data_IF_797979664586
#
_entry.id   IF_797979664586
#
_cell.length_a   1.000
_cell.length_b   1.000
_cell.length_c   1.000
_cell.angle_alpha   90.00
_cell.angle_beta   90.00
_cell.angle_gamma   90.00
#
_symmetry.space_group_name_H-M   'P 1'
#
loop_
_entity.id
_entity.type
_entity.pdbx_description
1 polymer ?
#
# COMPACT_ATOMS: atom_id res chain seq x y z
N UNK A 1 9.67 43.11 40.65
CA UNK A 1 9.48 43.49 39.80
C UNK A 1 9.79 42.75 38.25
N UNK A 2 10.75 43.44 37.88
CA UNK A 2 11.26 42.86 36.54
C UNK A 2 12.14 41.58 36.16
N UNK A 3 11.81 40.89 37.15
CA UNK A 3 12.23 39.38 37.16
C UNK A 3 11.30 38.62 36.53
N UNK A 4 9.68 39.44 36.97
CA UNK A 4 8.61 38.68 36.95
C UNK A 4 8.24 38.84 35.52
N UNK A 5 8.39 39.95 35.13
CA UNK A 5 8.24 40.79 33.69
C UNK A 5 8.88 39.84 32.80
N UNK A 6 10.26 39.00 32.80
CA UNK A 6 10.66 38.48 32.23
C UNK A 6 10.10 36.72 32.40
N UNK A 7 9.79 36.15 33.10
CA UNK A 7 9.18 34.97 33.40
C UNK A 7 7.85 35.00 32.71
N UNK A 8 6.72 36.16 32.76
CA UNK A 8 5.39 36.43 31.76
C UNK A 8 5.95 36.35 30.41
N UNK A 9 7.02 36.89 30.00
CA UNK A 9 7.29 37.18 28.85
C UNK A 9 7.74 35.52 28.02
N UNK A 10 8.08 34.99 28.89
CA UNK A 10 8.42 33.77 28.28
C UNK A 10 7.82 32.58 28.36
N UNK A 11 6.71 32.72 29.23
CA UNK A 11 5.29 32.02 28.63
C UNK A 11 4.54 32.38 27.71
N UNK A 12 4.76 33.24 26.96
CA UNK A 12 3.46 33.72 25.78
C UNK A 12 4.60 33.58 24.63
N UNK A 13 5.69 33.46 24.70
CA UNK A 13 6.55 32.46 23.33
C UNK A 13 6.50 31.22 23.28
N UNK A 14 5.90 30.63 24.08
CA UNK A 14 5.02 28.85 23.90
C UNK A 14 4.34 29.23 23.19
N UNK A 15 4.43 29.27 21.33
CA UNK A 15 3.37 29.68 20.35
C UNK A 15 2.57 28.14 20.01
N UNK A 16 1.70 28.01 20.68
CA UNK A 16 0.62 27.04 21.14
C UNK A 16 0.02 26.14 20.14
N UNK A 17 1.11 25.38 19.69
CA UNK A 17 0.97 24.95 18.55
C UNK A 17 -0.09 24.18 18.43
N UNK A 18 -1.31 24.31 17.27
CA UNK A 18 -2.27 23.49 17.58
C UNK A 18 -2.22 22.32 17.42
N UNK A 19 -3.35 21.51 17.81
CA UNK A 19 -2.89 20.14 18.16
C UNK A 19 -4.65 19.43 16.95
N UNK A 20 -4.23 18.60 15.80
CA UNK A 20 -5.42 18.29 15.27
C UNK A 20 -5.38 16.50 15.93
N UNK A 21 -6.12 15.91 16.23
CA UNK A 21 -6.26 14.41 16.68
C UNK A 21 -6.67 13.40 15.09
N UNK A 22 -6.08 12.49 15.35
CA UNK A 22 -6.75 11.47 14.74
C UNK A 22 -7.31 10.47 14.91
N UNK A 23 -8.87 11.16 15.10
CA UNK A 23 -9.76 10.18 15.45
C UNK A 23 -10.26 8.85 14.76
N UNK A 24 -10.16 7.83 15.27
CA UNK A 24 -10.23 6.24 14.19
C UNK A 24 -11.95 5.66 15.24
N UNK A 25 -13.02 6.43 14.49
CA UNK A 25 -14.62 6.94 14.18
C UNK A 25 -14.95 5.69 13.07
N UNK A 26 -14.66 5.28 11.70
CA UNK A 26 -15.27 4.45 11.06
C UNK A 26 -15.50 3.14 11.49
N UNK A 27 -16.38 2.71 10.75
CA UNK A 27 -16.94 1.16 11.14
C UNK A 27 -15.86 0.26 10.25
N UNK A 28 -15.26 -0.45 11.28
CA UNK A 28 -14.33 -2.02 11.15
C UNK A 28 -14.87 -2.96 11.38
N UNK A 29 -16.77 -3.35 11.32
CA UNK A 29 -17.05 -4.49 11.55
C UNK A 29 -16.77 -5.46 10.36
N UNK A 30 -16.36 -6.74 10.75
CA UNK A 30 -16.07 -7.72 10.34
C UNK A 30 -17.66 -8.14 10.01
N UNK A 31 -17.64 -8.43 8.89
CA UNK A 31 -19.25 -8.51 8.12
C UNK A 31 -19.34 -10.17 8.24
N UNK A 32 -18.51 -10.97 8.48
CA UNK A 32 -18.07 -12.58 7.97
C UNK A 32 -18.31 -12.81 9.45
N UNK A 33 -17.96 -11.81 10.45
CA UNK A 33 -17.78 -12.57 11.96
C UNK A 33 -16.34 -13.74 12.13
N UNK A 34 -15.83 -13.65 11.34
CA UNK A 34 -14.14 -14.79 11.53
C UNK A 34 -13.41 -14.31 12.37
N UNK A 35 -13.12 -13.16 12.61
CA UNK A 35 -12.11 -12.44 13.84
C UNK A 35 -12.49 -12.30 15.39
N UNK A 36 -11.86 -13.26 15.78
CA UNK A 36 -12.01 -13.44 17.22
C UNK A 36 -11.14 -11.91 18.20
N UNK A 37 -10.35 -11.26 18.11
CA UNK A 37 -9.64 -10.22 18.51
C UNK A 37 -8.46 -9.71 17.40
N UNK A 38 -8.28 -8.71 17.39
CA UNK A 38 -7.46 -7.62 16.84
C UNK A 38 -6.14 -7.23 17.98
N UNK A 39 -5.19 -7.18 17.61
CA UNK A 39 -3.82 -7.27 18.56
C UNK A 39 -3.03 -6.19 18.07
N UNK A 40 -2.81 -4.95 18.37
CA UNK A 40 -1.63 -4.13 17.77
C UNK A 40 -0.30 -3.81 18.54
N UNK A 41 0.72 -4.00 17.55
CA UNK A 41 2.00 -3.49 17.61
C UNK A 41 2.74 -2.41 17.30
N UNK A 42 3.06 -1.28 17.99
CA UNK A 42 3.63 -0.19 17.29
C UNK A 42 5.02 -0.29 17.45
N UNK A 43 5.12 -0.88 16.05
CA UNK A 43 6.86 -0.94 16.12
C UNK A 43 7.31 0.39 14.84
N UNK A 44 6.61 1.57 15.39
CA UNK A 44 6.99 2.73 15.22
C UNK A 44 8.25 2.97 15.25
N UNK A 45 9.74 3.61 14.38
CA UNK A 45 10.87 4.13 15.63
C UNK A 45 10.36 5.59 15.85
N UNK A 46 9.80 6.53 15.35
CA UNK A 46 9.12 8.06 15.83
C UNK A 46 7.58 7.66 15.82
N UNK A 47 6.90 8.08 17.26
CA UNK A 47 5.71 7.73 17.53
C UNK A 47 4.72 9.07 17.44
N UNK A 48 5.39 10.28 16.66
CA UNK A 48 4.67 11.20 16.20
C UNK A 48 4.68 11.10 15.02
N UNK A 49 3.20 11.68 14.66
CA UNK A 49 3.13 11.70 13.35
C UNK A 49 3.27 12.87 12.52
N UNK A 50 3.56 14.02 12.80
CA UNK A 50 4.43 15.05 12.40
C UNK A 50 3.45 16.39 12.37
N UNK A 51 4.26 17.59 11.73
CA UNK A 51 3.57 18.46 12.39
C UNK A 51 3.30 19.59 10.37
N UNK A 52 2.26 19.91 9.70
CA UNK A 52 1.81 20.36 8.94
C UNK A 52 1.66 22.01 9.15
N UNK A 53 1.65 22.58 7.86
CA UNK A 53 1.56 23.89 8.30
C UNK A 53 0.52 24.39 7.55
N UNK A 54 -0.68 24.85 8.16
CA UNK A 54 -2.32 25.35 7.49
C UNK A 54 -2.34 26.96 7.98
N UNK A 55 -2.66 27.75 7.24
CA UNK A 55 -3.32 29.22 7.39
C UNK A 55 -2.21 29.88 8.31
N UNK A 56 -0.95 29.64 8.03
CA UNK A 56 0.26 30.88 8.52
C UNK A 56 0.50 29.84 10.05
N UNK A 57 -0.18 28.93 10.32
CA UNK A 57 0.00 27.97 11.57
C UNK A 57 0.78 26.17 11.52
N UNK A 58 1.06 25.65 12.13
CA UNK A 58 1.73 24.63 12.30
C UNK A 58 0.75 23.78 13.23
N UNK A 59 0.39 22.93 12.63
CA UNK A 59 -0.73 21.74 13.16
C UNK A 59 0.10 20.73 13.66
N UNK A 60 0.20 20.00 14.67
CA UNK A 60 0.48 18.72 15.27
C UNK A 60 -0.21 17.59 14.79
N UNK A 61 -0.24 16.39 14.49
CA UNK A 61 -1.12 15.60 14.06
C UNK A 61 -0.60 14.26 15.31
N UNK A 62 -1.81 13.66 15.88
CA UNK A 62 -1.62 12.63 16.91
C UNK A 62 -2.08 12.13 17.01
N UNK A 63 -2.37 10.64 17.75
CA UNK A 63 -3.46 9.79 17.74
C UNK A 63 -3.99 10.63 18.92
N UNK A 64 -5.41 10.27 19.51
CA UNK A 64 -6.22 10.73 20.52
C UNK A 64 -5.46 10.24 21.48
N UNK A 65 -4.67 9.18 21.55
CA UNK A 65 -4.00 8.38 23.03
C UNK A 65 -2.84 7.63 22.66
N UNK A 66 -1.92 7.54 23.77
CA UNK A 66 -0.52 7.31 22.99
C UNK A 66 -0.73 5.43 23.54
N UNK A 67 -1.63 5.23 23.83
CA UNK A 67 -1.81 3.57 24.06
C UNK A 67 -2.29 3.18 23.01
N UNK A 68 -2.01 3.62 21.87
CA UNK A 68 -2.44 3.18 20.59
C UNK A 68 -3.29 1.59 20.32
N UNK A 69 -2.58 0.63 21.49
CA UNK A 69 -2.71 -0.90 20.95
C UNK A 69 -4.10 -0.88 21.98
N UNK A 70 -4.30 -0.30 23.39
CA UNK A 70 -5.83 -0.41 24.19
C UNK A 70 -7.14 0.16 22.74
N UNK A 71 -6.73 1.64 22.43
CA UNK A 71 -7.25 2.36 21.57
C UNK A 71 -8.09 1.41 20.17
N UNK A 72 -7.12 0.81 19.58
CA UNK A 72 -7.95 0.03 18.66
C UNK A 72 -8.41 -1.34 19.25
N UNK A 73 -7.51 -1.93 20.09
CA UNK A 73 -8.36 -3.17 20.58
C UNK A 73 -10.15 -2.86 20.86
N UNK A 74 -10.56 -1.64 21.49
CA UNK A 74 -11.10 -1.03 21.91
C UNK A 74 -12.14 -0.88 21.05
N UNK A 75 -11.60 -0.29 20.24
CA UNK A 75 -12.41 -0.03 18.55
C UNK A 75 -13.12 -1.29 18.02
N UNK A 76 -12.37 -2.51 18.20
CA UNK A 76 -12.76 -3.40 17.03
C UNK A 76 -13.90 -4.08 18.13
N UNK A 77 -13.37 -3.87 19.86
CA UNK A 77 -14.76 -4.56 20.67
C UNK A 77 -15.91 -4.21 20.69
N UNK A 78 -15.76 -2.54 19.88
CA UNK A 78 -17.49 -1.83 20.12
C UNK A 78 -18.26 -2.18 18.69
N UNK A 79 -17.12 -2.52 17.52
CA UNK A 79 -17.89 -3.03 16.49
C UNK A 79 -18.58 -4.31 16.09
N UNK A 80 -17.83 -4.98 17.02
CA UNK A 80 -17.93 -6.16 16.62
C UNK A 80 -18.19 -6.85 17.77
N UNK A 81 -19.30 -7.73 17.65
CA UNK A 81 -19.85 -7.98 19.10
C UNK A 81 -20.24 -9.69 18.66
N UNK A 82 -20.51 -9.72 17.38
CA UNK A 82 -20.08 -11.50 16.79
C UNK A 82 -18.35 -12.14 16.59
N UNK A 83 -17.65 -12.72 17.73
CA UNK A 83 -16.51 -13.17 17.50
C UNK A 83 -15.98 -14.61 16.65
N UNK A 84 -15.31 -14.43 16.12
CA UNK A 84 -15.10 -15.53 15.56
C UNK A 84 -13.57 -16.44 16.13
N UNK A 85 -12.86 -16.61 15.17
CA UNK A 85 -11.45 -17.61 15.91
C UNK A 85 -10.76 -17.58 15.25
N UNK A 86 -10.22 -16.46 14.47
CA UNK A 86 -8.85 -15.98 14.07
C UNK A 86 -8.72 -14.72 15.24
N UNK A 87 -7.34 -14.69 15.43
CA UNK A 87 -6.84 -13.69 16.06
C UNK A 87 -5.69 -13.04 15.69
N UNK A 88 -5.64 -11.56 14.71
CA UNK A 88 -4.98 -11.01 14.01
C UNK A 88 -4.21 -9.86 14.81
N UNK A 89 -3.07 -10.00 14.00
CA UNK A 89 -2.12 -9.11 14.76
C UNK A 89 -2.09 -8.16 13.63
N UNK A 90 -1.98 -6.44 13.96
CA UNK A 90 -1.81 -5.62 13.52
C UNK A 90 -0.36 -5.13 13.44
N UNK A 91 0.33 -4.78 12.50
CA UNK A 91 1.65 -3.75 12.95
C UNK A 91 2.07 -2.83 12.64
N UNK A 92 2.28 -1.62 13.13
CA UNK A 92 2.14 -0.22 12.74
C UNK A 92 3.73 0.13 12.80
N UNK A 93 4.61 0.42 11.62
CA UNK A 93 5.91 0.39 11.26
C UNK A 93 5.99 1.65 10.89
N UNK A 94 5.32 2.49 10.40
CA UNK A 94 5.47 4.15 9.87
C UNK A 94 4.09 4.78 9.82
N UNK A 95 4.18 5.57 10.27
CA UNK A 95 2.86 7.39 9.75
C UNK A 95 3.88 8.25 10.00
N UNK A 96 3.64 8.83 9.03
CA UNK A 96 4.37 10.77 8.95
C UNK A 96 4.04 11.35 7.84
N UNK A 97 3.02 11.94 8.41
CA UNK A 97 2.60 13.86 7.86
C UNK A 97 3.80 14.79 7.68
N UNK A 98 4.10 15.05 6.62
CA UNK A 98 5.22 16.14 6.30
C UNK A 98 4.96 17.08 4.83
N UNK A 99 5.80 17.85 4.69
CA UNK A 99 5.46 18.96 3.66
C UNK A 99 7.13 19.04 3.29
N UNK A 100 7.45 18.54 2.02
CA UNK A 100 8.64 18.63 1.39
C UNK A 100 9.10 20.03 0.98
N UNK A 101 8.45 21.25 0.85
CA UNK A 101 9.28 22.37 1.10
C UNK A 101 8.06 23.20 2.12
N UNK A 102 7.79 22.96 3.35
CA UNK A 102 7.52 23.69 4.58
C UNK A 102 6.78 24.91 4.56
N UNK A 103 8.05 25.80 3.56
CA UNK A 103 8.22 27.07 3.63
C UNK A 103 7.39 27.76 1.95
N UNK A 104 6.71 26.51 1.42
CA UNK A 104 6.03 26.97 0.01
C UNK A 104 4.90 26.82 0.50
N UNK A 105 4.19 27.66 -0.03
CA UNK A 105 2.23 27.36 -0.27
C UNK A 105 1.81 26.77 -0.83
N UNK A 106 2.47 26.55 -1.66
CA UNK A 106 1.90 25.13 -2.93
C UNK A 106 1.98 24.12 -2.33
N UNK A 107 3.31 23.64 -1.56
CA UNK A 107 3.64 22.40 -0.98
C UNK A 107 2.45 21.52 -0.29
N UNK A 108 2.26 20.19 -1.12
CA UNK A 108 1.47 19.42 -0.77
C UNK A 108 1.78 18.34 0.35
N UNK A 109 0.86 18.34 1.41
CA UNK A 109 1.48 17.60 2.59
C UNK A 109 1.44 16.11 2.19
N UNK A 110 2.07 15.32 2.39
CA UNK A 110 2.63 13.94 2.01
C UNK A 110 1.97 13.33 3.24
N UNK A 111 1.65 11.81 3.57
CA UNK A 111 1.75 10.91 4.07
C UNK A 111 2.20 9.78 4.04
N UNK A 112 3.08 9.22 4.61
CA UNK A 112 3.75 7.88 4.33
C UNK A 112 3.04 6.92 5.11
N UNK A 113 2.84 5.88 5.21
CA UNK A 113 2.65 4.87 5.72
C UNK A 113 3.13 3.45 5.26
N UNK A 114 3.45 2.82 6.52
CA UNK A 114 3.57 1.39 6.80
C UNK A 114 3.06 0.65 7.63
N UNK A 115 2.10 -0.34 7.35
CA UNK A 115 0.86 -0.96 8.00
C UNK A 115 0.71 -2.49 7.66
N UNK A 116 1.30 -3.70 8.80
CA UNK A 116 1.52 -4.71 8.11
C UNK A 116 0.28 -5.98 8.66
N UNK A 117 -0.47 -6.91 8.27
CA UNK A 117 -1.19 -7.39 9.37
C UNK A 117 -0.45 -9.31 9.30
N UNK A 118 -0.84 -9.94 10.24
CA UNK A 118 -0.87 -10.88 10.20
C UNK A 118 -1.59 -12.04 11.03
N UNK A 119 -1.94 -13.13 10.67
CA UNK A 119 -2.53 -13.93 11.72
C UNK A 119 -1.90 -15.09 12.64
N UNK A 120 -2.66 -14.76 14.08
CA UNK A 120 -1.52 -15.68 14.93
C UNK A 120 -2.13 -16.98 14.90
N UNK A 121 -1.63 -18.19 15.16
CA UNK A 121 -1.80 -19.69 15.16
C UNK A 121 -1.25 -20.36 15.97
N UNK A 122 -1.47 -21.01 17.01
CA UNK A 122 -0.43 -21.89 17.84
C UNK A 122 1.07 -21.25 17.76
N UNK A 123 0.70 -20.33 18.31
CA UNK A 123 2.04 -19.39 18.30
C UNK A 123 2.47 -18.63 17.82
N UNK A 124 2.23 -19.02 15.99
CA UNK A 124 3.36 -18.64 15.00
C UNK A 124 2.20 -17.46 14.35
N UNK A 125 2.94 -16.83 13.76
CA UNK A 125 2.26 -15.58 12.88
C UNK A 125 2.16 -16.15 11.35
N UNK A 126 1.39 -15.52 10.70
CA UNK A 126 1.34 -15.72 9.18
C UNK A 126 1.20 -14.33 8.49
N UNK A 127 1.36 -13.85 7.99
CA UNK A 127 1.71 -12.53 6.92
C UNK A 127 0.58 -13.13 6.13
N UNK A 128 -0.53 -11.95 6.36
CA UNK A 128 -1.54 -11.64 5.34
C UNK A 128 -1.51 -10.44 4.34
N UNK A 129 -1.39 -9.21 5.04
CA UNK A 129 -1.35 -8.46 4.34
C UNK A 129 0.05 -7.00 4.36
N UNK A 130 0.24 -6.35 4.02
CA UNK A 130 1.17 -4.94 4.13
C UNK A 130 0.10 -3.77 3.26
N UNK A 131 0.39 -2.40 3.80
CA UNK A 131 0.31 -1.07 3.22
C UNK A 131 1.62 -0.40 3.00
N UNK A 132 1.90 -0.26 1.92
CA UNK A 132 3.74 0.81 1.95
C UNK A 132 3.06 1.64 1.13
N UNK A 133 3.12 2.81 1.78
CA UNK A 133 3.34 4.36 0.24
C UNK A 133 2.92 5.45 1.01
N UNK A 134 3.52 6.49 0.18
CA UNK A 134 3.64 8.01 0.03
C UNK A 134 2.14 8.23 -0.40
N UNK A 135 1.38 9.14 0.17
CA UNK A 135 0.19 9.64 -0.47
C UNK A 135 0.43 10.85 -0.39
N UNK A 136 0.55 11.92 -1.79
CA UNK A 136 0.07 12.80 -1.72
C UNK A 136 -1.48 13.45 -1.56
N UNK A 137 -1.34 14.63 -0.44
CA UNK A 137 -2.88 15.08 -0.21
C UNK A 137 -3.40 16.00 -1.06
N UNK A 138 -4.50 16.17 -1.36
CA UNK A 138 -5.22 16.87 -2.40
C UNK A 138 -5.57 17.67 -1.51
N UNK A 139 -5.44 17.98 0.01
CA UNK A 139 -5.71 19.63 0.66
C UNK A 139 -4.63 19.27 1.71
N UNK A 140 -4.35 20.39 2.26
CA UNK A 140 -3.82 20.52 3.41
C UNK A 140 -4.44 21.08 4.91
N UNK A 141 -5.65 20.54 4.46
CA UNK A 141 -6.27 20.76 5.89
C UNK A 141 -6.04 19.86 6.67
N UNK A 142 -5.56 20.61 7.91
CA UNK A 142 -5.57 19.57 9.00
C UNK A 142 -6.03 18.27 8.98
N UNK A 143 -7.40 18.49 9.33
CA UNK A 143 -8.96 17.34 10.22
C UNK A 143 -8.72 16.72 8.58
N UNK A 144 -8.19 17.00 7.18
CA UNK A 144 -8.74 16.48 5.85
C UNK A 144 -7.52 15.09 5.87
N UNK A 145 -6.43 15.56 6.26
CA UNK A 145 -4.82 14.85 6.30
C UNK A 145 -5.25 13.94 7.84
N UNK A 146 -5.92 13.98 8.82
CA UNK A 146 -5.90 13.08 9.99
C UNK A 146 -7.20 12.01 9.63
N UNK A 147 -8.24 12.65 8.63
CA UNK A 147 -9.01 11.52 7.92
C UNK A 147 -8.49 10.36 7.03
N UNK A 148 -7.43 10.74 6.43
CA UNK A 148 -6.60 9.89 5.37
C UNK A 148 -5.59 9.24 6.22
N UNK A 149 -5.38 9.41 7.52
CA UNK A 149 -4.87 8.29 8.24
C UNK A 149 -5.08 7.42 8.89
N UNK A 150 -6.57 8.27 9.14
CA UNK A 150 -8.00 6.98 9.55
C UNK A 150 -8.65 5.79 8.74
N UNK A 151 -8.38 6.82 7.33
CA UNK A 151 -9.18 5.88 6.63
C UNK A 151 -8.26 4.49 6.44
N UNK A 152 -6.77 5.20 6.08
CA UNK A 152 -5.94 4.05 6.03
C UNK A 152 -5.80 2.85 6.95
N UNK A 153 -5.56 3.35 8.44
CA UNK A 153 -5.55 2.75 9.56
C UNK A 153 -7.18 1.48 9.19
N UNK A 154 -8.42 2.22 9.06
CA UNK A 154 -9.35 1.37 9.15
C UNK A 154 -9.31 0.43 7.47
N UNK A 155 -8.87 0.76 6.37
CA UNK A 155 -8.95 -0.14 5.29
C UNK A 155 -7.80 -1.44 5.72
N UNK A 156 -6.68 -1.37 6.67
CA UNK A 156 -5.59 -2.28 6.50
C UNK A 156 -6.48 -3.40 7.47
N UNK A 157 -7.41 -2.88 8.25
CA UNK A 157 -8.27 -3.64 9.58
C UNK A 157 -9.17 -4.51 8.97
N UNK A 158 -9.96 -3.81 7.64
CA UNK A 158 -11.04 -4.26 6.77
C UNK A 158 -10.22 -5.55 6.12
N UNK A 159 -9.06 -5.12 5.21
CA UNK A 159 -8.36 -5.95 4.38
C UNK A 159 -8.32 -7.44 4.93
N UNK A 160 -7.27 -7.25 6.53
CA UNK A 160 -6.88 -8.35 7.21
C UNK A 160 -8.10 -9.20 7.61
N UNK A 161 -9.22 -9.23 7.59
CA UNK A 161 -10.31 -9.98 7.61
C UNK A 161 -10.47 -10.87 6.74
N UNK A 162 -10.33 -10.64 5.32
CA UNK A 162 -10.09 -11.30 3.77
C UNK A 162 -9.24 -11.71 2.86
N UNK A 163 -7.89 -11.42 3.88
CA UNK A 163 -6.53 -11.89 3.41
C UNK A 163 -6.85 -13.13 3.92
N UNK A 164 -5.71 -13.46 2.54
CA UNK A 164 -5.24 -15.31 3.13
C UNK A 164 -3.25 -15.60 3.44
N UNK A 165 -3.21 -15.81 3.73
CA UNK A 165 -2.12 -15.80 4.65
C UNK A 165 -0.95 -16.14 3.09
N UNK A 166 0.47 -15.26 3.22
CA UNK A 166 1.23 -15.69 2.26
C UNK A 166 2.87 -15.91 3.16
N UNK A 167 3.18 -16.77 2.58
CA UNK A 167 4.53 -17.50 2.93
C UNK A 167 4.57 -18.64 4.22
N UNK A 168 5.34 -18.26 4.63
CA UNK A 168 5.50 -19.69 6.22
C UNK A 168 5.18 -19.61 7.30
N UNK A 169 5.25 -20.13 8.61
CA UNK A 169 4.59 -19.70 9.85
C UNK A 169 5.89 -19.34 10.07
N UNK A 170 5.93 -18.12 11.18
CA UNK A 170 7.25 -17.24 11.58
C UNK A 170 6.89 -17.29 13.61
N UNK A 171 8.15 -17.59 13.94
CA UNK A 171 8.38 -16.78 15.36
C UNK A 171 7.43 -15.52 15.56
N UNK A 172 7.55 -15.64 17.03
CA UNK A 172 7.78 -13.92 17.62
C UNK A 172 8.79 -13.29 17.30
N UNK A 173 10.17 -13.84 17.56
CA UNK A 173 11.22 -13.49 17.71
C UNK A 173 11.39 -12.81 15.85
N UNK A 174 11.05 -13.73 15.06
CA UNK A 174 10.94 -13.48 13.45
C UNK A 174 10.02 -11.93 12.84
N UNK A 175 9.36 -12.01 13.88
CA UNK A 175 8.24 -10.75 12.96
C UNK A 175 8.78 -8.67 13.24
N UNK A 176 9.72 -8.47 13.58
CA UNK A 176 10.59 -7.51 13.27
C UNK A 176 11.75 -7.64 12.04
N UNK A 177 11.69 -8.87 11.24
CA UNK A 177 12.27 -8.78 10.29
C UNK A 177 11.18 -9.67 9.19
N UNK A 178 10.74 -10.00 9.21
CA UNK A 178 9.10 -10.76 8.74
C UNK A 178 9.37 -10.78 7.35
N UNK A 179 9.78 -9.72 6.18
CA UNK A 179 9.88 -9.04 5.56
C UNK A 179 10.98 -9.99 4.62
N UNK A 180 12.19 -9.78 5.12
CA UNK A 180 13.63 -10.29 4.77
C UNK A 180 13.06 -12.42 5.17
N UNK A 181 12.47 -12.55 6.51
CA UNK A 181 12.34 -13.94 6.24
C UNK A 181 11.61 -14.70 4.98
N UNK A 182 10.20 -13.77 4.84
CA UNK A 182 9.24 -14.20 4.36
C UNK A 182 9.98 -14.35 2.62
N UNK A 183 10.48 -13.11 2.41
CA UNK A 183 11.24 -13.22 1.27
C UNK A 183 12.38 -14.29 0.76
N UNK A 184 12.94 -14.46 1.27
CA UNK A 184 14.43 -15.28 1.73
C UNK A 184 14.09 -16.90 1.71
N UNK A 185 12.70 -17.25 1.91
CA UNK A 185 11.75 -18.29 1.87
C UNK A 185 10.88 -18.23 0.62
N UNK A 186 11.25 -17.80 -0.33
CA UNK A 186 9.79 -17.48 -1.13
C UNK A 186 10.67 -17.95 -2.50
N UNK A 187 10.08 -18.72 -3.40
CA UNK A 187 10.70 -19.25 -4.88
C UNK A 187 11.04 -17.70 -5.53
N UNK A 188 10.04 -16.96 -5.52
CA UNK A 188 10.47 -15.79 -6.39
C UNK A 188 11.40 -15.34 -6.31
N UNK A 189 12.02 -14.62 -5.00
CA UNK A 189 12.85 -13.95 -4.82
C UNK A 189 14.33 -14.94 -3.53
N UNK A 190 13.97 -16.38 -3.22
CA UNK A 190 15.13 -16.96 -3.16
C UNK A 190 15.11 -17.98 -4.10
N UNK A 191 14.76 -18.21 -5.12
CA UNK A 191 14.77 -19.28 -6.27
C UNK A 191 16.04 -18.48 -6.90
N UNK A 192 16.65 -19.45 -7.71
CA UNK A 192 17.43 -19.30 -8.70
C UNK A 192 17.48 -19.09 -10.13
N UNK A 193 16.11 -19.67 -10.76
CA UNK A 193 15.52 -19.39 -11.83
C UNK A 193 14.01 -19.16 -11.88
N UNK A 194 13.36 -18.35 -12.60
CA UNK A 194 11.93 -17.77 -12.87
C UNK A 194 11.08 -18.71 -13.46
N UNK A 195 10.13 -18.84 -13.47
CA UNK A 195 9.32 -19.94 -13.97
C UNK A 195 8.60 -19.22 -15.47
N UNK A 196 9.04 -19.77 -16.27
CA UNK A 196 8.39 -18.93 -17.82
C UNK A 196 6.35 -19.52 -17.36
N UNK A 197 5.74 -18.12 -17.79
CA UNK A 197 4.20 -18.42 -18.01
C UNK A 197 3.40 -16.85 -17.66
N UNK A 198 2.00 -17.60 -17.76
CA UNK A 198 1.40 -16.56 -17.10
C UNK A 198 0.90 -16.10 -15.86
N UNK A 199 0.75 -15.15 -15.04
CA UNK A 199 0.31 -15.32 -13.66
C UNK A 199 -1.05 -14.45 -13.56
N UNK A 200 -2.03 -14.86 -12.93
CA UNK A 200 -3.07 -13.95 -12.90
C UNK A 200 -3.43 -13.20 -11.59
N UNK A 201 -2.48 -13.38 -10.45
CA UNK A 201 -2.44 -12.71 -9.11
C UNK A 201 -0.94 -12.87 -8.74
N UNK A 202 -0.66 -11.33 -8.20
CA UNK A 202 0.73 -11.67 -7.21
C UNK A 202 0.73 -12.82 -6.66
N UNK A 203 0.04 -13.41 -5.93
CA UNK A 203 0.46 -15.20 -5.27
C UNK A 203 0.69 -16.18 -6.05
N UNK A 204 0.46 -16.12 -6.97
CA UNK A 204 0.74 -17.38 -8.40
C UNK A 204 2.54 -16.99 -8.35
N UNK A 205 2.15 -15.45 -9.33
CA UNK A 205 3.90 -14.67 -9.37
C UNK A 205 4.82 -15.08 -8.12
N UNK A 206 4.12 -15.25 -7.06
CA UNK A 206 5.31 -14.78 -5.35
C UNK A 206 5.57 -16.79 -5.51
N UNK A 207 4.48 -18.04 -5.55
CA UNK A 207 5.26 -18.88 -5.62
C UNK A 207 5.63 -19.54 -6.61
N UNK A 208 5.86 -18.79 -7.79
CA UNK A 208 5.91 -19.10 -8.93
C UNK A 208 5.47 -20.25 -9.46
N UNK A 209 4.39 -20.48 -9.41
CA UNK A 209 2.99 -20.84 -10.32
C UNK A 209 2.11 -20.61 -11.12
N UNK A 210 2.66 -20.19 -12.77
CA UNK A 210 1.87 -19.67 -13.71
C UNK A 210 0.51 -20.79 -14.05
N UNK A 211 -0.74 -19.82 -14.34
CA UNK A 211 -2.02 -20.53 -14.67
C UNK A 211 -1.52 -21.26 -16.06
N UNK A 212 -2.27 -22.56 -15.81
CA UNK A 212 -2.16 -23.52 -17.04
C UNK A 212 -3.19 -23.00 -17.81
N UNK A 213 -2.98 -23.53 -18.88
CA UNK A 213 -3.59 -22.92 -20.10
C UNK A 213 -3.82 -21.20 -20.47
N UNK A 214 -3.02 -20.78 -20.27
CA UNK A 214 -2.81 -19.21 -20.60
C UNK A 214 -1.65 -19.02 -21.33
N UNK A 215 -1.59 -18.31 -22.43
CA UNK A 215 -0.37 -18.29 -23.66
C UNK A 215 -0.16 -16.60 -23.78
N UNK A 216 1.31 -16.32 -24.01
CA UNK A 216 1.01 -15.21 -25.16
C UNK A 216 0.76 -15.10 -25.76
N UNK A 217 0.28 -13.94 -26.19
CA UNK A 217 0.12 -13.56 -28.33
C UNK A 217 0.98 -12.38 -28.47
N UNK A 218 1.79 -12.63 -29.64
CA UNK A 218 2.58 -12.14 -30.01
C UNK A 218 2.18 -11.39 -31.39
N UNK A 219 2.28 -10.39 -31.54
CA UNK A 219 2.70 -9.69 -33.51
C UNK A 219 3.85 -9.94 -33.53
N UNK A 220 3.82 -9.99 -35.32
CA UNK A 220 4.73 -10.18 -36.33
C UNK A 220 6.43 -9.60 -35.61
N UNK A 221 6.53 -9.06 -35.12
CA UNK A 221 7.91 -8.42 -34.59
C UNK A 221 8.12 -9.08 -32.46
N UNK A 222 7.54 -10.38 -32.80
CA UNK A 222 8.15 -10.81 -31.17
C UNK A 222 7.65 -10.43 -29.91
N UNK A 223 6.45 -8.77 -30.36
CA UNK A 223 6.32 -8.37 -28.93
C UNK A 223 4.82 -9.31 -28.18
N UNK A 224 4.85 -9.38 -27.07
CA UNK A 224 3.47 -10.20 -26.57
C UNK A 224 2.22 -8.85 -26.77
N UNK A 225 1.40 -8.93 -27.62
CA UNK A 225 0.48 -7.96 -27.42
C UNK A 225 -0.85 -8.39 -26.65
N UNK A 226 -1.04 -9.71 -26.23
CA UNK A 226 -2.82 -9.94 -25.23
C UNK A 226 -1.81 -11.62 -24.71
N UNK A 227 -2.78 -11.92 -23.54
CA UNK A 227 -2.81 -12.92 -23.18
C UNK A 227 -3.88 -13.62 -23.80
N UNK A 228 -4.00 -15.26 -23.99
CA UNK A 228 -5.00 -16.25 -24.60
C UNK A 228 -5.04 -16.77 -23.11
N UNK A 229 -6.51 -17.39 -23.01
CA UNK A 229 -7.31 -18.52 -22.61
C UNK A 229 -7.19 -19.76 -24.02
N UNK A 230 -6.73 -20.48 -23.44
CA UNK A 230 -6.21 -21.55 -24.75
C UNK A 230 -8.01 -22.62 -24.57
N UNK A 231 -8.39 -22.32 -23.24
CA UNK A 231 -9.98 -23.11 -23.09
C UNK A 231 -11.48 -22.24 -23.14
N UNK A 232 -11.27 -21.34 -23.73
CA UNK A 232 -12.32 -20.60 -24.09
C UNK A 232 -12.78 -20.42 -25.25
N UNK A 233 -14.15 -20.27 -25.58
CA UNK A 233 -14.80 -20.29 -26.32
C UNK A 233 -14.36 -19.69 -27.35
N UNK A 234 -14.63 -19.69 -28.97
CA UNK A 234 -14.08 -19.06 -29.80
C UNK A 234 -15.11 -17.49 -29.89
N UNK A 235 -13.74 -16.50 -29.87
CA UNK A 235 -14.15 -15.15 -29.73
C UNK A 235 -14.01 -14.63 -27.66
N UNK A 236 -13.68 -15.57 -26.69
CA UNK A 236 -13.13 -15.15 -25.57
C UNK A 236 -12.31 -15.15 -25.08
N UNK A 237 -11.04 -16.07 -26.21
CA UNK A 237 -9.63 -16.15 -26.06
C UNK A 237 -9.23 -15.17 -25.70
N UNK A 238 -9.07 -13.93 -25.66
CA UNK A 238 -8.08 -12.75 -25.44
C UNK A 238 -9.02 -11.85 -23.65
N UNK A 239 -8.21 -12.49 -22.86
CA UNK A 239 -8.44 -12.02 -21.69
C UNK A 239 -8.04 -10.81 -21.63
N UNK A 240 -8.76 -9.37 -20.92
CA UNK A 240 -8.56 -8.34 -20.48
C UNK A 240 -7.06 -8.35 -19.55
N UNK A 241 -6.14 -7.38 -20.20
CA UNK A 241 -4.85 -6.67 -19.05
C UNK A 241 -5.02 -7.08 -17.62
N UNK A 242 -6.44 -6.28 -17.53
CA UNK A 242 -6.92 -5.71 -15.74
C UNK A 242 -6.94 -7.16 -15.14
N UNK A 243 -6.97 -8.94 -15.66
CA UNK A 243 -7.31 -9.91 -15.11
C UNK A 243 -5.99 -10.41 -14.85
N UNK A 244 -4.85 -10.16 -15.50
CA UNK A 244 -2.97 -10.51 -15.21
C UNK A 244 -2.65 -9.93 -14.33
N UNK A 245 -1.65 -10.75 -13.81
CA UNK A 245 -0.76 -10.10 -12.91
C UNK A 245 0.38 -9.56 -14.07
N UNK A 246 0.54 -10.70 -14.58
CA UNK A 246 1.65 -10.24 -15.31
C UNK A 246 2.36 -11.45 -16.39
N UNK A 247 3.51 -12.02 -16.78
CA UNK A 247 3.88 -13.20 -17.49
C UNK A 247 5.36 -12.76 -17.43
N UNK A 248 5.75 -14.51 -17.43
CA UNK A 248 7.69 -14.63 -17.83
C UNK A 248 7.77 -15.17 -18.45
N UNK A 249 8.64 -14.91 -19.39
CA UNK A 249 8.95 -15.47 -20.72
C UNK A 249 10.86 -15.17 -20.50
N UNK A 250 11.45 -16.21 -21.02
CA UNK A 250 12.76 -16.66 -20.98
C UNK A 250 13.35 -16.11 -19.67
N UNK A 251 12.92 -16.09 -18.43
CA UNK A 251 13.42 -15.78 -17.55
C UNK A 251 12.96 -13.90 -17.06
N UNK A 252 12.62 -13.51 -17.94
CA UNK A 252 12.28 -12.28 -17.67
C UNK A 252 11.10 -12.23 -17.45
N UNK A 253 10.99 -11.41 -16.51
CA UNK A 253 9.04 -10.77 -15.63
C UNK A 253 8.77 -9.81 -16.46
N UNK A 254 7.08 -9.34 -17.23
CA UNK A 254 6.73 -8.51 -17.24
C UNK A 254 5.47 -7.73 -16.39
N UNK A 255 4.73 -6.79 -15.83
CA UNK A 255 3.73 -6.80 -15.64
C UNK A 255 2.92 -5.84 -16.50
N UNK A 256 1.71 -6.38 -16.35
CA UNK A 256 0.59 -5.77 -17.12
C UNK A 256 -0.31 -4.53 -16.40
N UNK A 257 0.38 -3.96 -17.05
CA UNK A 257 -0.26 -2.20 -16.85
C UNK A 257 -1.47 -2.01 -18.11
N UNK A 258 -2.26 -0.64 -17.67
CA UNK A 258 -2.84 -0.03 -18.32
C UNK A 258 -2.57 0.67 -19.77
N UNK A 259 -0.85 1.09 -19.71
CA UNK A 259 -0.12 1.04 -20.98
C UNK A 259 0.49 -0.01 -21.54
N UNK A 260 0.04 -0.91 -20.78
CA UNK A 260 0.90 -2.32 -21.68
C UNK A 260 1.47 -3.17 -20.61
N UNK A 261 2.67 -4.37 -21.23
CA UNK A 261 3.12 -5.02 -20.56
C UNK A 261 4.84 -4.13 -20.16
N UNK A 262 5.02 -4.06 -19.05
CA UNK A 262 6.32 -3.59 -18.92
C UNK A 262 7.06 -4.78 -17.95
N UNK A 263 8.45 -4.45 -18.50
CA UNK A 263 9.30 -5.11 -17.80
C UNK A 263 9.59 -4.99 -16.87
N UNK A 264 9.98 -5.80 -15.66
CA UNK A 264 10.17 -5.51 -14.15
C UNK A 264 11.36 -6.27 -14.59
N UNK A 265 12.30 -5.16 -13.71
CA UNK A 265 13.73 -5.07 -13.61
C UNK A 265 13.80 -5.39 -12.10
N UNK A 266 15.12 -6.30 -11.58
CA UNK A 266 15.16 -7.08 -10.19
C UNK A 266 16.40 -6.36 -9.79
N UNK A 267 16.79 -5.64 -8.49
CA UNK A 267 17.82 -4.91 -8.20
C UNK A 267 17.69 -5.76 -6.56
N UNK A 268 18.75 -5.16 -5.68
CA UNK A 268 18.90 -5.03 -4.36
C UNK A 268 17.40 -4.60 -3.46
N UNK A 269 17.08 -3.69 -3.61
CA UNK A 269 15.48 -3.50 -3.19
C UNK A 269 14.25 -4.11 -3.81
N UNK A 270 14.24 -4.79 -4.95
CA UNK A 270 13.23 -5.58 -5.34
C UNK A 270 12.77 -5.39 -6.80
N UNK A 271 11.73 -5.88 -7.24
CA UNK A 271 11.32 -5.82 -8.44
C UNK A 271 10.98 -4.37 -9.00
N UNK A 272 11.40 -3.77 -10.12
CA UNK A 272 10.51 -2.48 -10.22
C UNK A 272 10.26 -2.37 -11.93
N UNK A 273 9.21 -0.94 -12.36
CA UNK A 273 8.54 -1.07 -13.24
C UNK A 273 9.46 0.52 -13.81
N UNK A 274 10.07 0.60 -15.17
CA UNK A 274 10.23 2.18 -15.51
C UNK A 274 8.56 3.00 -15.43
N UNK A 275 8.11 3.90 -15.13
CA UNK A 275 6.85 4.02 -15.15
C UNK A 275 6.25 5.94 -14.40
N UNK A 276 5.53 6.13 -15.21
CA UNK A 276 5.12 7.76 -14.64
C UNK A 276 3.79 6.91 -13.68
N UNK A 277 3.18 7.99 -12.84
CA UNK A 277 2.07 7.53 -11.92
C UNK A 277 1.05 7.35 -12.72
N UNK A 278 1.00 7.84 -13.76
CA UNK A 278 -0.51 8.40 -15.02
C UNK A 278 -0.55 7.12 -15.78
N UNK A 279 1.11 6.55 -16.32
CA UNK A 279 0.69 5.17 -16.99
C UNK A 279 0.24 3.56 -16.00
N UNK A 280 0.52 3.91 -14.68
CA UNK A 280 0.29 3.04 -13.97
C UNK A 280 -1.10 3.26 -13.40
N UNK A 281 -1.53 3.78 -13.33
CA UNK A 281 -3.48 4.96 -13.06
C UNK A 281 -3.62 6.19 -13.67
N UNK A 282 -4.43 5.93 -15.07
CA UNK A 282 -5.03 6.63 -15.27
C UNK A 282 -5.88 7.09 -15.33
N UNK A 283 -5.97 8.42 -15.52
CA UNK A 283 -7.49 9.35 -14.51
C UNK A 283 -8.54 8.85 -15.92
N UNK A 284 -9.60 8.43 -15.59
CA UNK A 284 -10.84 8.22 -16.03
C UNK A 284 -11.33 9.50 -15.85
N UNK A 285 -12.19 9.98 -17.21
CA UNK A 285 -12.78 11.50 -17.41
C UNK A 285 -14.66 11.49 -16.90
N UNK A 286 -14.77 10.30 -15.35
CA UNK A 286 -16.45 9.86 -14.94
C UNK A 286 -15.70 9.42 -13.12
N UNK A 287 -16.39 10.07 -12.70
CA UNK A 287 -16.03 9.81 -11.35
C UNK A 287 -15.07 9.23 -10.87
N UNK A 288 -14.78 10.16 -9.48
CA UNK A 288 -13.26 9.56 -9.04
C UNK A 288 -13.34 8.55 -8.18
N UNK A 289 -13.36 7.46 -8.63
CA UNK A 289 -13.24 6.18 -8.25
C UNK A 289 -12.10 5.35 -8.82
N UNK A 290 -10.81 6.14 -8.22
CA UNK A 290 -9.45 5.30 -8.67
C UNK A 290 -10.05 4.01 -8.58
N UNK A 291 -8.76 3.44 -9.89
CA UNK A 291 -9.13 1.94 -10.18
C UNK A 291 -7.66 1.75 -9.26
N UNK A 292 -7.86 1.09 -8.03
CA UNK A 292 -7.02 0.31 -7.09
C UNK A 292 -6.88 -1.04 -6.72
N UNK A 293 -8.05 -1.79 -7.75
CA UNK A 293 -8.85 -2.78 -7.55
C UNK A 293 -7.48 -3.75 -8.04
N UNK A 294 -6.40 -3.35 -8.78
CA UNK A 294 -5.78 -4.00 -9.54
C UNK A 294 -4.11 -4.20 -8.86
N UNK A 295 -4.15 -3.64 -7.83
CA UNK A 295 -2.79 -4.13 -6.94
C UNK A 295 -3.33 -4.99 -5.70
N UNK A 296 -4.12 -4.94 -4.82
CA UNK A 296 -4.24 -5.82 -3.96
C UNK A 296 -5.48 -5.37 -2.94
N UNK A 297 -6.63 -5.57 -2.67
CA UNK A 297 -7.29 -4.95 -1.73
C UNK A 297 -8.22 -4.11 -1.81
N UNK A 298 -9.26 -3.61 -0.90
CA UNK A 298 -10.25 -2.71 -0.99
C UNK A 298 -9.43 -1.66 -0.84
N UNK A 299 -8.05 -1.19 -0.40
CA UNK A 299 -7.41 -0.02 -0.50
C UNK A 299 -6.91 0.88 -1.43
N UNK A 300 -7.09 -0.15 -2.86
CA UNK A 300 -7.02 0.90 -3.72
C UNK A 300 -7.84 2.21 -3.98
N UNK A 301 -8.75 2.13 -3.53
CA UNK A 301 -9.64 3.95 -3.01
C UNK A 301 -9.00 5.00 -2.63
N UNK A 302 -7.71 4.59 -1.98
CA UNK A 302 -7.19 5.90 -0.94
C UNK A 302 -6.17 6.47 -1.57
N UNK A 303 -6.01 5.80 -2.92
CA UNK A 303 -4.84 7.14 -4.04
C UNK A 303 -5.72 8.24 -4.28
N UNK A 304 -5.64 9.56 -4.05
CA UNK A 304 -5.90 10.32 -4.65
C UNK A 304 -4.83 10.88 -5.37
N UNK A 305 -4.49 11.34 -6.95
CA UNK A 305 -3.96 12.55 -7.56
C UNK A 305 -4.63 12.61 -8.57
N UNK A 306 -4.94 13.94 -9.11
CA UNK A 306 -4.77 14.30 -10.39
C UNK A 306 -3.80 14.14 -10.85
N UNK A 307 -3.67 13.52 -12.20
CA UNK A 307 -2.15 13.98 -13.07
C UNK A 307 -3.38 14.41 -14.41
N UNK A 308 -2.53 15.50 -15.00
CA UNK A 308 -3.19 15.92 -16.36
C UNK A 308 -2.85 14.83 -17.57
N UNK A 309 -4.00 14.22 -18.21
CA UNK A 309 -4.25 13.12 -19.10
C UNK A 309 -3.28 13.03 -20.35
N UNK A 310 -2.73 12.50 -20.53
CA UNK A 310 -2.75 12.04 -22.49
C UNK A 310 -2.19 10.53 -22.34
N UNK A 311 -3.02 10.65 -23.35
CA UNK A 311 -3.34 9.22 -24.10
C UNK A 311 -2.33 7.47 -23.53
N UNK A 312 -3.19 6.94 -22.74
CA UNK A 312 -3.00 5.79 -21.78
C UNK A 312 -1.70 4.60 -22.66
N UNK A 313 -1.91 4.41 -23.64
CA UNK A 313 -0.63 3.65 -24.19
C UNK A 313 0.50 3.72 -24.71
N UNK A 314 1.41 3.35 -24.04
CA UNK A 314 3.21 3.67 -24.18
C UNK A 314 3.79 3.55 -25.47
N UNK A 315 3.45 4.70 -25.95
CA UNK A 315 4.34 4.76 -27.75
C UNK A 315 5.86 3.80 -27.62
N UNK A 316 5.43 3.46 -29.21
CA UNK A 316 6.72 2.89 -29.39
C UNK A 316 8.17 3.86 -28.91
N UNK A 317 8.23 5.07 -29.02
CA UNK A 317 9.72 5.43 -28.98
C UNK A 317 9.86 6.13 -28.17
N UNK A 318 8.51 6.27 -26.71
CA UNK A 318 8.77 7.13 -25.47
C UNK A 318 10.20 7.15 -24.77
N UNK A 319 10.85 8.49 -24.65
CA UNK A 319 12.35 8.04 -24.09
C UNK A 319 11.49 7.95 -22.70
N UNK A 320 12.24 7.04 -21.83
CA UNK A 320 12.30 6.52 -20.12
C UNK A 320 12.95 7.12 -19.70
N UNK A 321 14.36 7.90 -20.23
CA UNK A 321 15.61 8.17 -19.29
C UNK A 321 15.65 9.05 -18.05
N UNK A 322 13.74 9.87 -18.94
CA UNK A 322 13.58 11.26 -17.26
C UNK A 322 12.26 9.91 -16.53
N UNK A 323 12.14 8.63 -16.46
CA UNK A 323 11.08 8.55 -16.27
C UNK A 323 11.66 7.83 -14.52
N UNK A 324 10.34 7.74 -13.31
CA UNK A 324 11.03 7.13 -12.51
C UNK A 324 10.84 5.50 -11.98
N UNK A 325 11.87 5.07 -11.23
CA UNK A 325 11.60 3.59 -10.90
C UNK A 325 10.31 3.73 -10.14
N UNK A 326 9.85 2.67 -10.29
CA UNK A 326 8.29 2.67 -9.13
C UNK A 326 8.42 0.92 -8.70
N UNK A 327 8.83 0.71 -7.70
CA UNK A 327 9.28 -0.41 -7.38
C UNK A 327 7.96 -0.45 -6.75
N UNK A 328 7.70 -2.73 -7.21
CA UNK A 328 7.04 -3.42 -6.49
C UNK A 328 7.13 -3.76 -4.66
N UNK A 329 6.25 -3.76 -3.82
CA UNK A 329 6.40 -4.48 -2.91
C UNK A 329 6.71 -5.82 -2.66
N UNK A 330 7.48 -6.28 -2.00
CA UNK A 330 7.90 -7.69 -2.13
C UNK A 330 6.99 -8.90 -1.91
N UNK A 331 5.83 -8.19 -0.91
CA UNK A 331 4.73 -9.29 0.04
C UNK A 331 3.55 -9.67 -0.61
N UNK A 332 3.17 -8.23 -1.58
CA UNK A 332 1.57 -7.73 -2.07
C UNK A 332 1.70 -7.72 -3.25
N UNK A 333 3.28 -7.42 -4.32
CA UNK A 333 2.83 -6.56 -5.80
C UNK A 333 2.66 -5.59 -6.16
N UNK A 334 1.90 -4.33 -5.17
CA UNK A 334 1.81 -3.33 -4.63
C UNK A 334 2.60 -2.51 -5.14
N UNK A 335 1.85 -1.34 -6.28
CA UNK A 335 3.71 -0.05 -6.37
C UNK A 335 3.61 0.35 -5.18
N UNK A 336 4.92 0.56 -4.54
CA UNK A 336 5.46 1.63 -4.12
C UNK A 336 6.29 2.76 -4.48
N UNK A 337 5.20 3.82 -4.09
CA UNK A 337 5.68 5.49 -4.67
C UNK A 337 6.46 6.33 -3.19
N UNK A 338 7.98 6.99 -4.11
CA UNK A 338 8.32 7.65 -2.85
C UNK A 338 8.35 9.55 -3.02
#
# INVERSE_FOLDING_TARGET
>A
MKKVFFFLMMAVSLSAQKTEVVELKQSIKDRKGTTKSITVIDNRSEKEIGNIPFRKETYTLKFGTDDLKNYIEDWFSKDNKVKGNNDIVLMLEDVKAYNENPEDKTSMTKIKFKFSSFIKRNNKYYFLNRIQNVITSDSNFPKYIASQISNAVTGMIKESYVSVPLGGAMSEEDLTNYEKYITENSPLFGGKELKDGVYKDFRSFYEQKPEPNYVTDKNKKGRVTNIKDTNATLNEEVIDNKQVFGYIENGKAYRSTPAGYLEMIKDDRGFYVVATKAELFPVNNGTGAMIGAMTGGLLGAVIGAAIDSGSSRRGKNVDTSGMPNVYMDSLTGSYIFD
#
